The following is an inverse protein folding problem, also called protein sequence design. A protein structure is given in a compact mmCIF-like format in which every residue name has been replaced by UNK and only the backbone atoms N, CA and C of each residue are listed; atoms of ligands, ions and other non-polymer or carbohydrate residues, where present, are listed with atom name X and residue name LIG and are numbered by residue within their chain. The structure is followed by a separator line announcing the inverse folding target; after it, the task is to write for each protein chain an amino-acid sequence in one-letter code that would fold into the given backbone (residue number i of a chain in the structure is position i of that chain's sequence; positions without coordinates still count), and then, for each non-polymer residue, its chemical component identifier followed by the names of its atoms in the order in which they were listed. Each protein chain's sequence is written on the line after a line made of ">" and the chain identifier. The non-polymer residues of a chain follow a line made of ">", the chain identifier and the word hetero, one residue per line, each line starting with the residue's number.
data_IF_442914396561
#
_entry.id   IF_442914396561
#
_cell.length_a   1.000
_cell.length_b   1.000
_cell.length_c   1.000
_cell.angle_alpha   90.00
_cell.angle_beta   90.00
_cell.angle_gamma   90.00
#
_symmetry.space_group_name_H-M   'P 1'
#
loop_
_entity.id
_entity.type
_entity.pdbx_description
1 polymer ?
#
# COMPACT_ATOMS: atom_id res chain seq x y z
N UNK A 1 -23.03 -18.49 5.71
CA UNK A 1 -21.86 -17.53 6.22
C UNK A 1 -21.65 -16.67 6.68
N UNK A 2 -21.22 -16.74 8.24
CA UNK A 2 -21.60 -15.84 9.03
C UNK A 2 -20.27 -14.48 9.08
N UNK A 3 -20.22 -13.35 8.89
CA UNK A 3 -18.83 -12.48 8.98
C UNK A 3 -19.38 -11.73 10.61
N UNK A 4 -18.51 -11.75 11.29
CA UNK A 4 -18.32 -10.95 12.50
C UNK A 4 -17.19 -9.89 12.20
N UNK A 5 -17.76 -8.45 12.99
CA UNK A 5 -16.93 -7.69 12.75
C UNK A 5 -16.51 -7.12 14.15
N UNK A 6 -15.06 -6.94 14.47
CA UNK A 6 -14.93 -6.05 15.51
C UNK A 6 -14.06 -4.82 15.41
N UNK A 7 -14.97 -3.86 15.68
CA UNK A 7 -14.21 -2.29 15.82
C UNK A 7 -13.67 -2.17 16.58
N UNK A 8 -12.45 -1.68 16.62
CA UNK A 8 -11.85 -1.67 17.86
C UNK A 8 -10.76 -0.17 17.80
N UNK A 9 -10.29 0.65 18.42
CA UNK A 9 -9.15 1.34 18.19
C UNK A 9 -7.88 1.07 18.95
N UNK A 10 -6.64 1.83 18.83
CA UNK A 10 -5.34 1.49 19.12
C UNK A 10 -6.03 1.18 20.47
N UNK A 11 -5.09 -0.18 21.02
CA UNK A 11 -5.36 -0.45 22.89
C UNK A 11 -5.98 -1.12 23.19
N UNK A 12 -7.03 -1.50 22.34
CA UNK A 12 -8.50 -1.70 22.74
C UNK A 12 -8.73 -3.13 22.52
N UNK A 13 -8.13 -3.78 23.13
CA UNK A 13 -7.68 -5.33 23.62
C UNK A 13 -7.63 -6.20 21.91
N UNK A 14 -7.77 -5.65 20.84
CA UNK A 14 -7.88 -6.51 19.24
C UNK A 14 -7.52 -7.76 19.54
N UNK A 15 -5.82 -7.78 19.70
CA UNK A 15 -5.12 -8.97 19.85
C UNK A 15 -6.01 -10.06 20.93
N UNK A 16 -6.17 -9.55 21.99
CA UNK A 16 -7.05 -10.36 23.26
C UNK A 16 -7.94 -11.02 22.12
N UNK A 17 -9.35 -10.36 22.01
CA UNK A 17 -10.61 -10.44 21.03
C UNK A 17 -10.17 -11.78 20.29
N UNK A 18 -9.12 -11.43 18.96
CA UNK A 18 -8.99 -12.37 17.87
C UNK A 18 -8.29 -13.76 19.09
N UNK A 19 -7.56 -13.85 20.41
CA UNK A 19 -6.91 -14.68 20.78
C UNK A 19 -8.06 -15.86 21.10
N UNK A 20 -8.95 -15.00 21.84
CA UNK A 20 -10.71 -15.28 22.65
C UNK A 20 -10.77 -16.21 21.56
N UNK A 21 -11.03 -16.04 19.88
CA UNK A 21 -12.34 -16.10 19.46
C UNK A 21 -11.23 -17.64 18.70
N UNK A 22 -10.02 -17.78 18.71
CA UNK A 22 -9.10 -18.74 18.20
C UNK A 22 -9.31 -20.27 18.86
N UNK A 23 -9.35 -19.53 20.39
CA UNK A 23 -9.01 -20.73 21.42
C UNK A 23 -10.32 -21.12 21.72
N UNK A 24 -11.71 -20.24 21.67
CA UNK A 24 -12.81 -20.55 21.37
C UNK A 24 -13.59 -21.98 20.05
N UNK A 25 -13.04 -21.89 19.48
CA UNK A 25 -12.99 -22.42 18.37
C UNK A 25 -12.22 -23.61 18.48
N UNK A 26 -11.01 -23.95 19.58
CA UNK A 26 -10.24 -25.09 19.45
C UNK A 26 -10.98 -25.96 20.74
N UNK A 27 -11.55 -24.64 21.15
CA UNK A 27 -12.26 -25.68 22.78
C UNK A 27 -13.24 -26.24 22.30
N UNK A 28 -14.26 -25.81 21.08
CA UNK A 28 -15.05 -26.56 20.71
C UNK A 28 -15.02 -27.67 19.44
N UNK A 29 -13.92 -27.63 19.22
CA UNK A 29 -13.39 -28.37 18.52
C UNK A 29 -11.39 -28.18 18.53
N UNK A 30 -10.47 -29.22 19.23
CA UNK A 30 -9.15 -29.32 19.56
C UNK A 30 -8.56 -29.66 18.02
N UNK A 31 -9.09 -30.28 17.16
CA UNK A 31 -8.36 -30.33 15.53
C UNK A 31 -8.86 -29.15 15.06
N UNK A 32 -9.71 -28.15 15.22
CA UNK A 32 -9.68 -26.73 14.01
C UNK A 32 -8.71 -26.18 13.91
N UNK A 33 -7.20 -26.06 14.90
CA UNK A 33 -6.33 -25.38 14.11
C UNK A 33 -5.88 -25.55 12.53
N UNK A 34 -6.17 -26.94 12.10
CA UNK A 34 -5.96 -27.58 10.55
C UNK A 34 -7.35 -26.84 9.77
N UNK A 35 -7.99 -26.06 9.79
CA UNK A 35 -9.16 -25.50 9.50
C UNK A 35 -9.03 -23.90 9.61
N UNK A 36 -8.17 -23.81 10.74
CA UNK A 36 -8.04 -22.14 10.84
C UNK A 36 -7.35 -21.12 10.19
N UNK A 37 -7.10 -20.45 9.93
CA UNK A 37 -6.63 -19.61 9.13
C UNK A 37 -6.47 -17.79 9.86
N UNK A 38 -5.45 -17.48 10.64
CA UNK A 38 -5.16 -16.57 11.60
C UNK A 38 -4.00 -15.46 10.47
N UNK A 39 -4.42 -14.44 10.01
CA UNK A 39 -3.98 -13.61 9.50
C UNK A 39 -3.37 -12.38 9.77
N UNK A 40 -1.66 -11.50 10.23
CA UNK A 40 -1.76 -10.51 10.57
C UNK A 40 -0.76 -9.69 9.43
N UNK A 41 -0.41 -8.30 9.62
CA UNK A 41 -0.02 -7.14 9.04
C UNK A 41 1.82 -7.66 9.22
N UNK A 42 2.66 -8.27 10.58
CA UNK A 42 4.00 -8.47 10.94
C UNK A 42 4.55 -9.67 11.26
N UNK A 43 5.29 -9.74 11.02
CA UNK A 43 6.06 -10.77 11.91
C UNK A 43 5.92 -11.01 13.25
N UNK A 44 6.13 -9.75 13.93
CA UNK A 44 6.50 -9.49 15.03
C UNK A 44 5.12 -9.91 15.29
N UNK A 45 4.10 -8.87 15.17
CA UNK A 45 2.48 -9.30 15.12
C UNK A 45 1.86 -11.09 15.50
N UNK A 46 2.55 -11.71 14.05
CA UNK A 46 2.46 -13.26 13.75
C UNK A 46 3.04 -14.07 15.21
N UNK A 47 3.71 -13.56 15.29
CA UNK A 47 5.44 -14.20 16.26
C UNK A 47 4.68 -14.32 17.82
N UNK A 48 3.68 -13.20 18.03
CA UNK A 48 2.99 -12.53 19.32
C UNK A 48 1.78 -13.29 19.79
N UNK A 49 0.67 -13.16 18.32
CA UNK A 49 -0.36 -13.78 17.83
C UNK A 49 0.16 -15.52 18.75
N UNK A 50 1.24 -15.99 18.06
CA UNK A 50 1.25 -17.75 18.08
C UNK A 50 1.34 -18.12 19.69
N UNK A 51 2.24 -17.11 20.24
CA UNK A 51 3.05 -17.59 21.61
C UNK A 51 1.61 -17.14 23.05
N UNK A 52 0.64 -16.47 22.32
CA UNK A 52 -0.38 -16.10 23.15
C UNK A 52 -1.09 -17.01 22.79
N UNK A 53 -1.54 -17.52 22.09
CA UNK A 53 -2.82 -19.05 22.36
C UNK A 53 -2.32 -20.05 22.54
N UNK A 54 -0.56 -20.25 22.36
CA UNK A 54 0.03 -21.31 23.02
C UNK A 54 0.10 -21.00 24.60
N UNK A 55 0.23 -20.09 25.00
CA UNK A 55 0.61 -19.47 26.23
C UNK A 55 -0.90 -19.85 27.20
N UNK A 56 -2.16 -19.41 26.64
CA UNK A 56 -3.33 -19.13 26.74
C UNK A 56 -3.81 -20.32 27.20
N UNK A 57 -3.62 -21.23 26.05
CA UNK A 57 -4.17 -22.60 26.40
C UNK A 57 -3.49 -23.44 27.38
N UNK A 58 -1.89 -23.48 27.51
CA UNK A 58 -1.43 -23.76 28.59
C UNK A 58 -2.09 -23.49 30.06
N UNK A 59 -2.10 -22.37 30.06
CA UNK A 59 -2.21 -21.72 31.21
C UNK A 59 -3.82 -22.08 31.40
N UNK A 60 -4.80 -22.27 30.52
CA UNK A 60 -6.32 -22.44 30.97
C UNK A 60 -6.18 -24.35 31.26
N UNK A 61 -5.61 -25.05 30.77
CA UNK A 61 -4.95 -26.35 31.08
C UNK A 61 -4.74 -26.40 32.37
N UNK A 62 -4.00 -25.73 32.69
CA UNK A 62 -3.06 -25.38 34.13
C UNK A 62 -4.05 -24.43 35.20
N UNK A 63 -4.79 -24.03 34.89
CA UNK A 63 -5.22 -23.21 35.97
C UNK A 63 -4.47 -22.31 36.06
N UNK A 64 -4.06 -21.93 35.18
CA UNK A 64 -2.62 -19.94 35.70
C UNK A 64 -3.77 -19.11 35.86
N UNK A 65 -3.66 -18.62 37.07
CA UNK A 65 -4.98 -16.97 37.17
C UNK A 65 -4.61 -15.99 35.90
N UNK A 66 -3.44 -16.13 35.36
CA UNK A 66 -3.17 -15.08 34.20
C UNK A 66 -3.84 -15.36 32.99
N UNK A 67 -4.33 -16.89 33.02
CA UNK A 67 -5.68 -17.15 32.27
C UNK A 67 -6.86 -17.11 32.26
N UNK A 68 -7.21 -16.50 33.07
CA UNK A 68 -8.55 -16.54 33.75
C UNK A 68 -9.81 -15.50 32.87
N UNK A 69 -9.23 -14.57 32.60
CA UNK A 69 -9.78 -13.10 31.62
C UNK A 69 -10.35 -13.89 30.46
N UNK A 70 -9.50 -15.15 29.73
CA UNK A 70 -9.96 -15.96 28.61
C UNK A 70 -11.25 -16.61 28.89
N UNK A 71 -10.14 -17.44 30.16
CA UNK A 71 -11.35 -18.34 30.56
C UNK A 71 -12.93 -18.41 30.72
N UNK A 72 -12.59 -16.68 31.21
CA UNK A 72 -14.21 -16.04 31.76
C UNK A 72 -14.83 -15.70 30.15
N UNK A 73 -14.25 -14.85 29.59
CA UNK A 73 -14.50 -14.10 28.05
C UNK A 73 -15.16 -15.55 27.04
N UNK A 74 -14.59 -16.90 27.32
CA UNK A 74 -15.08 -17.80 26.46
C UNK A 74 -15.91 -18.48 27.25
N UNK A 75 -16.01 -18.48 28.35
CA UNK A 75 -17.30 -18.82 29.12
C UNK A 75 -18.94 -18.39 28.83
N UNK A 76 -18.76 -16.08 28.90
CA UNK A 76 -19.33 -15.55 28.36
C UNK A 76 -20.43 -16.02 26.76
N UNK A 77 -19.26 -16.05 26.15
CA UNK A 77 -19.37 -16.61 24.72
C UNK A 77 -19.62 -17.67 24.51
N UNK A 78 -19.74 -18.55 25.03
CA UNK A 78 -20.73 -20.20 25.60
C UNK A 78 -22.02 -20.00 26.03
N UNK A 79 -21.65 -19.08 26.59
CA UNK A 79 -23.05 -19.10 27.40
C UNK A 79 -24.36 -19.84 26.74
N UNK A 80 -24.93 -20.09 25.79
CA UNK A 80 -25.75 -20.73 24.86
C UNK A 80 -25.42 -22.65 24.79
N UNK A 81 -24.25 -23.08 25.38
CA UNK A 81 -24.14 -24.20 25.25
C UNK A 81 -22.83 -24.47 26.45
N UNK A 82 -23.44 -24.34 27.14
CA UNK A 82 -22.59 -24.10 28.32
C UNK A 82 -21.19 -25.50 28.50
N UNK A 83 -19.93 -25.10 28.69
CA UNK A 83 -19.17 -26.46 29.06
C UNK A 83 -18.91 -26.50 30.29
N UNK A 84 -18.59 -27.39 31.04
CA UNK A 84 -18.05 -27.45 32.60
C UNK A 84 -16.77 -27.24 32.56
N UNK A 85 -16.10 -26.63 33.73
CA UNK A 85 -14.89 -25.99 33.83
C UNK A 85 -13.69 -27.00 33.25
N UNK A 86 -14.01 -27.91 33.84
CA UNK A 86 -13.28 -29.32 34.11
C UNK A 86 -13.28 -29.72 32.22
N UNK A 87 -14.47 -29.61 31.44
CA UNK A 87 -14.03 -30.25 29.67
C UNK A 87 -13.53 -29.16 29.06
N UNK A 88 -13.69 -27.90 29.79
CA UNK A 88 -13.02 -26.47 29.05
C UNK A 88 -11.58 -27.03 29.09
N UNK A 89 -11.02 -26.64 30.27
CA UNK A 89 -9.52 -26.95 30.48
C UNK A 89 -8.89 -28.50 29.60
N UNK A 90 -9.88 -29.67 29.81
CA UNK A 90 -9.34 -31.01 28.98
C UNK A 90 -9.04 -30.58 27.44
N UNK A 91 -9.86 -29.88 27.29
CA UNK A 91 -9.95 -29.50 25.70
C UNK A 91 -9.06 -28.66 25.18
N UNK A 92 -8.59 -27.28 26.41
CA UNK A 92 -7.59 -26.98 26.05
C UNK A 92 -6.28 -27.50 25.97
N UNK A 93 -5.85 -28.21 26.84
CA UNK A 93 -4.93 -29.38 26.85
C UNK A 93 -4.98 -29.83 25.63
N UNK A 94 -5.72 -30.66 25.41
CA UNK A 94 -6.21 -31.97 24.17
C UNK A 94 -5.49 -30.80 23.01
N UNK A 95 -6.35 -29.46 22.68
CA UNK A 95 -5.38 -28.79 21.58
C UNK A 95 -4.56 -28.24 21.78
N UNK A 96 -3.12 -27.99 22.15
CA UNK A 96 -2.49 -27.66 22.95
C UNK A 96 -1.36 -29.13 22.65
N UNK A 97 -1.71 -30.22 23.03
CA UNK A 97 -1.17 -30.91 22.45
C UNK A 97 -0.90 -31.77 20.95
N UNK A 98 -2.12 -31.35 20.30
CA UNK A 98 -2.68 -31.13 18.84
C UNK A 98 -1.59 -30.78 18.02
N UNK A 99 -1.91 -29.66 18.87
CA UNK A 99 -0.96 -28.41 17.39
C UNK A 99 0.44 -28.37 18.08
N UNK A 100 1.11 -28.79 19.07
CA UNK A 100 2.72 -29.10 18.99
C UNK A 100 3.00 -30.04 18.27
N UNK A 101 2.15 -31.55 18.25
CA UNK A 101 2.59 -32.74 17.15
C UNK A 101 2.68 -32.47 15.95
N UNK A 102 1.70 -31.21 15.48
CA UNK A 102 0.98 -31.27 13.98
C UNK A 102 1.50 -29.60 13.76
N UNK A 103 2.49 -28.92 14.80
CA UNK A 103 2.67 -27.37 14.11
C UNK A 103 2.86 -26.64 13.14
N UNK A 104 2.91 -27.55 12.32
CA UNK A 104 3.01 -27.00 10.38
C UNK A 104 1.40 -26.64 9.91
N UNK A 105 0.87 -27.27 10.76
CA UNK A 105 -0.63 -27.12 10.54
C UNK A 105 -1.75 -25.80 11.65
N UNK A 106 -0.61 -25.29 12.47
CA UNK A 106 -1.14 -24.06 12.96
C UNK A 106 -0.98 -22.62 12.37
N UNK A 107 -1.64 -22.35 11.37
CA UNK A 107 -1.75 -21.56 10.54
C UNK A 107 -1.90 -19.75 11.21
N UNK A 108 -1.05 -19.49 11.46
CA UNK A 108 -0.58 -18.21 11.63
C UNK A 108 0.23 -17.26 11.44
N UNK A 109 -0.01 -16.23 10.14
CA UNK A 109 0.82 -16.21 8.90
C UNK A 109 0.58 -14.49 8.77
N UNK A 110 1.49 -14.00 8.23
CA UNK A 110 1.19 -12.24 7.29
C UNK A 110 0.23 -12.65 6.21
N UNK A 111 -0.61 -11.50 6.11
CA UNK A 111 -1.34 -11.19 4.67
C UNK A 111 -0.33 -11.87 3.59
N UNK A 112 0.90 -11.49 3.23
CA UNK A 112 2.10 -11.54 2.55
C UNK A 112 2.35 -12.87 1.99
N UNK A 113 2.89 -13.69 3.44
CA UNK A 113 3.15 -15.08 3.55
C UNK A 113 1.57 -16.07 3.14
N UNK A 114 0.81 -15.50 3.45
CA UNK A 114 -1.09 -16.16 2.43
C UNK A 114 -1.01 -16.21 1.52
N UNK A 115 -1.01 -14.77 0.76
CA UNK A 115 -0.70 -14.26 -0.68
C UNK A 115 -0.10 -14.94 -1.53
N UNK A 116 1.39 -15.05 -0.97
CA UNK A 116 2.27 -15.50 -1.63
C UNK A 116 2.19 -17.57 -1.87
N UNK A 117 1.60 -18.12 -0.83
CA UNK A 117 1.46 -19.32 -0.86
C UNK A 117 0.09 -19.73 -1.93
N UNK A 118 -1.12 -18.98 -1.37
CA UNK A 118 -1.69 -18.90 -2.70
C UNK A 118 -1.03 -19.02 -4.43
N UNK A 119 -0.21 -17.73 -4.49
CA UNK A 119 0.27 -17.77 -5.86
C UNK A 119 1.19 -18.55 -5.96
N UNK A 120 1.66 -19.61 -5.43
CA UNK A 120 2.88 -20.91 -5.71
C UNK A 120 1.77 -21.72 -5.86
N UNK A 121 0.71 -22.21 -5.06
CA UNK A 121 -0.14 -23.25 -5.13
C UNK A 121 -1.07 -23.19 -6.52
N UNK A 122 -1.40 -21.48 -7.33
CA UNK A 122 -1.66 -21.63 -8.58
C UNK A 122 -0.74 -20.82 -9.71
N UNK A 123 0.34 -20.92 -9.37
CA UNK A 123 1.61 -20.82 -10.36
C UNK A 123 1.06 -21.87 -11.75
N UNK A 124 1.20 -22.45 -11.50
CA UNK A 124 0.69 -23.10 -12.78
C UNK A 124 -0.60 -22.89 -13.50
N UNK A 125 -1.80 -22.25 -13.25
CA UNK A 125 -3.09 -22.16 -13.69
C UNK A 125 -2.39 -20.55 -14.29
N UNK A 126 -2.23 -19.58 -13.16
CA UNK A 126 -1.38 -18.10 -13.47
C UNK A 126 -0.48 -17.93 -14.49
N UNK A 127 0.18 -19.24 -15.07
CA UNK A 127 1.31 -19.17 -16.11
C UNK A 127 2.51 -18.57 -15.40
N UNK A 128 2.78 -18.77 -13.80
CA UNK A 128 3.75 -18.17 -13.57
C UNK A 128 4.88 -19.13 -13.41
N UNK A 129 6.03 -18.89 -13.01
CA UNK A 129 7.21 -19.81 -12.68
C UNK A 129 7.20 -20.08 -11.43
N UNK A 130 7.29 -21.34 -11.27
CA UNK A 130 7.17 -22.18 -9.96
C UNK A 130 8.54 -21.90 -9.15
N UNK A 131 9.56 -21.19 -9.51
CA UNK A 131 10.54 -20.64 -8.31
C UNK A 131 9.92 -18.88 -8.12
N UNK A 132 8.71 -17.91 -7.99
CA UNK A 132 8.52 -17.04 -8.26
C UNK A 132 9.43 -16.30 -6.65
N UNK A 133 10.18 -15.40 -7.11
CA UNK A 133 10.85 -14.14 -6.66
C UNK A 133 9.99 -12.98 -6.49
N UNK A 134 9.46 -12.99 -4.73
CA UNK A 134 8.62 -11.54 -5.15
C UNK A 134 9.49 -10.53 -4.49
N UNK A 135 9.77 -9.34 -5.26
CA UNK A 135 10.47 -8.43 -4.69
C UNK A 135 9.72 -7.43 -4.49
N UNK A 136 9.55 -6.94 -3.31
CA UNK A 136 9.21 -5.97 -2.25
C UNK A 136 9.64 -4.36 -2.47
N UNK A 137 10.60 -4.04 -3.40
CA UNK A 137 11.31 -3.08 -3.53
C UNK A 137 11.01 -2.56 -5.04
N UNK A 138 10.00 -1.86 -5.04
CA UNK A 138 9.48 -1.27 -6.64
C UNK A 138 10.66 -0.32 -7.21
N UNK A 139 11.44 0.46 -6.07
CA UNK A 139 12.68 1.07 -6.39
C UNK A 139 14.08 0.60 -7.35
N UNK A 140 14.37 -0.50 -6.59
CA UNK A 140 15.49 -1.20 -7.32
C UNK A 140 14.43 -2.29 -8.88
N UNK A 141 13.65 -2.30 -8.61
CA UNK A 141 13.07 -3.26 -9.83
C UNK A 141 12.34 -1.93 -11.37
N UNK A 142 12.50 -0.73 -10.52
CA UNK A 142 12.29 0.12 -11.45
C UNK A 142 13.63 1.14 -11.88
N UNK A 143 14.48 0.69 -10.87
CA UNK A 143 16.07 1.19 -11.35
C UNK A 143 16.05 0.15 -12.68
N UNK A 144 16.55 -1.13 -12.16
CA UNK A 144 16.79 -2.15 -13.15
C UNK A 144 16.25 -1.85 -14.16
N UNK A 145 15.08 -1.61 -14.12
CA UNK A 145 13.53 -2.03 -15.68
C UNK A 145 14.52 -0.26 -16.81
N UNK A 146 14.64 0.54 -16.09
CA UNK A 146 14.73 2.25 -16.78
C UNK A 146 16.15 1.62 -17.33
N UNK A 147 17.44 1.21 -16.56
CA UNK A 147 18.72 1.21 -17.11
C UNK A 147 19.19 0.24 -18.04
N UNK A 148 18.43 -1.26 -17.86
CA UNK A 148 18.06 -1.79 -19.22
C UNK A 148 17.34 -1.46 -20.37
N UNK A 149 16.34 -1.09 -20.17
CA UNK A 149 15.76 -0.28 -20.92
C UNK A 149 16.64 0.43 -21.75
N UNK A 150 17.22 1.65 -20.92
CA UNK A 150 18.29 3.01 -21.94
C UNK A 150 19.37 2.19 -22.84
N UNK A 151 19.89 1.16 -21.57
CA UNK A 151 20.68 0.33 -22.74
C UNK A 151 20.28 -0.01 -23.74
N UNK A 152 19.53 -0.67 -24.10
CA UNK A 152 18.81 -1.46 -25.43
C UNK A 152 18.50 -0.56 -25.88
N UNK A 153 18.75 0.55 -26.20
CA UNK A 153 18.06 2.02 -27.52
C UNK A 153 18.76 1.83 -28.13
N UNK A 154 18.08 1.90 -29.24
CA UNK A 154 19.16 1.99 -31.21
C UNK A 154 18.90 3.17 -31.74
N UNK A 155 19.56 3.42 -32.20
CA UNK A 155 19.22 4.56 -33.08
C UNK A 155 17.85 4.59 -34.18
N UNK A 156 17.33 3.76 -34.05
CA UNK A 156 15.92 3.69 -34.59
C UNK A 156 14.73 3.92 -33.66
N UNK A 157 14.93 3.64 -32.44
CA UNK A 157 13.95 3.67 -31.73
C UNK A 157 13.14 4.71 -31.69
N UNK A 158 12.15 4.85 -31.28
CA UNK A 158 11.03 6.39 -31.13
C UNK A 158 11.28 6.71 -29.74
N UNK A 159 11.68 5.98 -29.03
CA UNK A 159 12.47 6.31 -27.44
C UNK A 159 13.50 7.02 -27.25
N UNK A 160 14.38 6.86 -27.98
CA UNK A 160 15.37 7.28 -28.17
C UNK A 160 15.12 8.59 -28.63
N UNK A 161 14.33 9.37 -29.45
CA UNK A 161 14.44 10.40 -30.12
C UNK A 161 13.42 11.34 -29.03
N UNK A 162 12.73 10.45 -28.58
CA UNK A 162 11.93 11.14 -27.60
C UNK A 162 13.00 11.71 -25.89
N UNK A 163 13.75 10.78 -25.54
CA UNK A 163 14.73 11.33 -24.88
C UNK A 163 16.00 12.52 -25.24
N UNK A 164 15.98 12.39 -26.56
CA UNK A 164 17.09 13.57 -26.87
C UNK A 164 16.42 14.78 -27.15
N UNK A 165 15.15 14.98 -27.47
CA UNK A 165 14.13 16.21 -27.88
C UNK A 165 13.63 16.63 -26.31
N UNK A 166 13.47 15.71 -25.13
CA UNK A 166 13.38 16.13 -23.89
C UNK A 166 15.07 16.76 -23.47
N UNK A 167 16.10 16.02 -23.62
CA UNK A 167 17.17 16.35 -23.16
C UNK A 167 17.54 17.67 -24.01
N UNK A 168 17.18 18.20 -25.01
CA UNK A 168 17.38 19.61 -25.64
C UNK A 168 16.49 20.70 -25.37
N UNK A 169 15.35 20.44 -24.83
CA UNK A 169 14.60 21.24 -23.96
C UNK A 169 15.21 21.47 -22.80
N UNK A 170 15.68 20.42 -21.70
CA UNK A 170 16.67 20.85 -20.33
C UNK A 170 17.31 21.68 -20.99
N UNK A 171 17.94 21.59 -21.50
CA UNK A 171 19.93 22.22 -21.96
C UNK A 171 18.93 23.92 -22.87
N UNK A 172 17.67 23.83 -23.12
CA UNK A 172 17.78 25.28 -23.45
C UNK A 172 16.75 26.00 -22.77
N UNK A 173 16.49 25.63 -21.79
CA UNK A 173 16.35 25.84 -19.90
C UNK A 173 16.74 26.45 -19.05
N UNK A 174 18.16 25.56 -19.64
CA UNK A 174 19.28 25.86 -18.70
C UNK A 174 19.03 25.07 -16.99
N UNK A 175 18.45 23.98 -17.51
CA UNK A 175 18.36 22.64 -16.34
C UNK A 175 19.08 21.50 -16.72
N UNK A 176 19.22 20.96 -15.30
CA UNK A 176 20.15 19.83 -15.29
C UNK A 176 19.32 18.82 -16.07
N UNK A 177 19.68 17.61 -16.92
CA UNK A 177 19.70 16.65 -17.58
C UNK A 177 20.04 15.44 -16.93
N UNK A 178 19.59 14.81 -15.81
CA UNK A 178 19.73 13.53 -15.44
C UNK A 178 18.32 12.70 -16.02
N UNK A 179 18.28 12.54 -17.06
CA UNK A 179 17.65 11.35 -17.91
C UNK A 179 17.07 10.35 -16.89
N UNK A 180 17.94 9.26 -16.92
CA UNK A 180 17.94 8.06 -16.24
C UNK A 180 16.62 8.83 -14.71
N UNK A 181 17.07 9.71 -13.57
CA UNK A 181 17.00 9.56 -12.56
C UNK A 181 15.55 10.34 -13.04
N UNK A 182 14.94 11.11 -13.85
CA UNK A 182 13.38 12.01 -14.03
C UNK A 182 13.10 10.50 -14.96
N UNK A 183 13.13 10.22 -15.42
CA UNK A 183 12.57 8.76 -16.13
C UNK A 183 12.09 7.32 -14.87
N UNK A 184 13.38 7.29 -13.99
CA UNK A 184 13.03 6.44 -12.79
C UNK A 184 11.90 7.13 -11.72
N UNK A 185 11.87 8.69 -11.68
CA UNK A 185 11.29 9.36 -10.80
C UNK A 185 9.82 9.41 -11.44
N UNK A 186 9.40 9.69 -12.38
CA UNK A 186 8.19 9.59 -13.32
C UNK A 186 7.46 7.91 -13.21
N UNK A 187 8.25 7.01 -13.35
CA UNK A 187 8.05 5.86 -13.75
C UNK A 187 7.71 5.18 -12.58
N UNK A 188 7.69 5.92 -11.15
CA UNK A 188 6.96 5.59 -9.85
C UNK A 188 5.35 5.45 -10.01
N UNK A 189 4.79 6.20 -10.78
CA UNK A 189 3.38 6.20 -10.87
C UNK A 189 3.05 5.10 -11.63
N UNK A 190 3.65 4.35 -11.98
CA UNK A 190 2.83 3.29 -12.23
C UNK A 190 2.47 2.19 -11.55
N UNK A 191 3.15 2.33 -10.40
CA UNK A 191 2.93 1.85 -9.06
C UNK A 191 1.91 2.16 -7.91
N UNK A 192 1.04 3.12 -8.57
CA UNK A 192 0.38 4.23 -7.82
C UNK A 192 -1.11 3.76 -8.11
N UNK A 193 -2.20 3.28 -7.20
CA UNK A 193 -3.29 2.41 -7.12
C UNK A 193 -4.34 3.54 -8.62
N UNK A 194 -3.80 4.84 -8.37
CA UNK A 194 -5.29 5.62 -8.99
C UNK A 194 -3.99 5.49 -10.85
N UNK A 195 -3.09 4.93 -10.99
CA UNK A 195 -3.12 4.12 -12.47
C UNK A 195 -3.23 3.15 -12.79
N UNK A 196 -3.30 2.27 -11.50
CA UNK A 196 -3.40 1.13 -12.24
C UNK A 196 -5.18 0.86 -12.39
N UNK A 197 -5.61 1.25 -11.26
CA UNK A 197 -7.48 1.19 -11.44
C UNK A 197 -7.93 2.02 -12.38
N UNK A 198 -7.25 2.95 -13.93
CA UNK A 198 -7.43 3.11 -14.80
C UNK A 198 -7.31 2.34 -15.86
N UNK A 199 -6.48 1.24 -15.77
CA UNK A 199 -6.66 0.10 -16.53
C UNK A 199 -6.07 0.24 -18.03
N UNK A 200 -6.18 -0.54 -18.69
CA UNK A 200 -6.13 -0.51 -20.24
C UNK A 200 -5.70 0.24 -20.70
N UNK A 201 -7.45 0.93 -20.68
CA UNK A 201 -7.67 1.88 -21.39
C UNK A 201 -6.62 3.29 -21.56
N UNK A 202 -6.08 3.51 -20.39
CA UNK A 202 -4.66 5.03 -20.20
C UNK A 202 -3.48 4.50 -20.56
N UNK A 203 -3.19 2.99 -20.29
CA UNK A 203 -2.37 2.75 -20.88
C UNK A 203 -2.10 2.42 -22.20
N UNK A 204 -3.40 2.35 -22.71
CA UNK A 204 -3.32 2.24 -24.81
C UNK A 204 -3.08 3.76 -24.96
N UNK A 205 -3.92 4.77 -24.18
CA UNK A 205 -3.97 6.21 -24.60
C UNK A 205 -2.09 7.01 -24.31
N UNK A 206 -1.51 6.33 -23.35
CA UNK A 206 0.12 6.71 -22.91
C UNK A 206 0.88 5.93 -24.04
N UNK A 207 0.56 4.69 -25.03
CA UNK A 207 1.65 4.34 -25.71
C UNK A 207 1.62 4.88 -27.49
N UNK A 208 0.08 5.46 -27.63
CA UNK A 208 -0.34 6.50 -28.75
C UNK A 208 1.19 8.11 -28.96
N UNK A 209 1.57 8.29 -29.96
CA UNK A 209 2.52 9.25 -29.59
C UNK A 209 1.46 10.70 -30.38
N UNK A 210 0.54 10.07 -30.92
CA UNK A 210 -0.60 11.46 -31.45
C UNK A 210 -1.19 12.01 -29.94
N UNK A 211 -1.29 10.93 -29.18
CA UNK A 211 -2.29 11.42 -27.91
C UNK A 211 -1.21 12.12 -26.65
N UNK A 212 -0.07 11.63 -26.90
CA UNK A 212 0.84 12.68 -26.29
C UNK A 212 1.07 13.67 -27.00
N UNK A 213 1.29 14.13 -28.15
CA UNK A 213 1.67 14.98 -28.65
C UNK A 213 0.31 15.95 -28.77
N UNK A 214 -0.87 15.71 -28.93
CA UNK A 214 -1.92 16.60 -28.64
C UNK A 214 -2.25 16.60 -26.86
N UNK A 215 -1.82 16.11 -26.18
CA UNK A 215 -2.14 16.43 -24.96
C UNK A 215 -1.27 17.64 -24.29
N UNK A 216 0.46 17.07 -24.98
CA UNK A 216 1.08 18.85 -25.06
C UNK A 216 0.87 19.58 -25.78
N UNK A 217 0.37 19.73 -26.63
CA UNK A 217 -0.67 20.83 -27.34
C UNK A 217 -1.40 21.70 -26.72
N UNK A 218 -2.34 21.20 -25.95
CA UNK A 218 -3.38 21.54 -25.07
C UNK A 218 -2.63 21.94 -23.88
N UNK A 219 -1.57 21.51 -23.01
CA UNK A 219 -1.11 22.31 -22.19
C UNK A 219 -0.67 23.42 -22.35
N UNK A 220 0.08 23.56 -23.76
CA UNK A 220 1.19 24.92 -24.21
C UNK A 220 -0.07 26.04 -25.10
N UNK A 221 -1.40 25.32 -25.09
CA UNK A 221 -2.50 26.55 -25.68
C UNK A 221 -2.80 27.17 -24.10
N UNK A 222 -2.93 26.25 -22.95
CA UNK A 222 -3.53 26.72 -21.70
C UNK A 222 -2.26 27.50 -20.86
N UNK A 223 -1.60 27.15 -20.57
CA UNK A 223 -0.51 28.13 -20.44
C UNK A 223 -0.20 29.39 -21.01
N UNK A 224 -0.62 29.60 -22.72
CA UNK A 224 -0.34 30.70 -23.31
C UNK A 224 -1.56 31.18 -22.83
N UNK A 225 -2.89 30.55 -23.13
CA UNK A 225 -4.06 31.38 -22.46
C UNK A 225 -3.72 31.84 -21.04
N UNK A 226 -2.98 31.54 -20.54
CA UNK A 226 -3.24 32.13 -18.64
C UNK A 226 -2.07 33.01 -18.46
N UNK A 227 -0.43 33.06 -19.31
CA UNK A 227 -0.11 34.29 -19.41
C UNK A 227 -0.90 35.47 -19.97
N UNK A 228 -0.99 35.05 -21.11
CA UNK A 228 -2.18 36.24 -21.67
C UNK A 228 -3.27 36.83 -20.61
N UNK A 229 -3.95 35.82 -20.25
CA UNK A 229 -4.83 36.53 -18.84
C UNK A 229 -4.05 37.23 -17.76
N UNK A 230 -3.13 36.97 -17.05
CA UNK A 230 -1.94 37.47 -16.52
C UNK A 230 -1.47 38.67 -17.12
N UNK A 231 -1.07 39.11 -18.29
CA UNK A 231 -0.87 39.95 -18.98
C UNK A 231 -1.84 41.16 -19.09
N UNK A 232 -2.85 40.79 -19.09
CA UNK A 232 -4.51 41.86 -19.25
C UNK A 232 -4.85 42.18 -18.11
N UNK A 233 -4.20 41.62 -16.89
CA UNK A 233 -4.69 41.77 -15.40
C UNK A 233 -3.57 43.09 -14.80
N UNK A 234 -2.14 42.84 -15.71
CA UNK A 234 -1.09 43.51 -15.23
C UNK A 234 -1.47 44.92 -15.80
N UNK A 235 -1.69 44.96 -17.16
CA UNK A 235 -1.81 46.55 -17.94
C UNK A 235 -3.30 46.85 -17.37
N UNK A 236 -4.73 46.03 -16.87
CA UNK A 236 -5.13 46.73 -16.27
C UNK A 236 -5.02 47.33 -14.82
N UNK A 237 -3.80 46.54 -14.08
CA UNK A 237 -3.09 47.59 -12.92
C UNK A 237 -2.34 48.55 -13.16
N UNK A 238 -1.76 48.51 -14.06
CA UNK A 238 -1.34 49.65 -14.55
C UNK A 238 -1.86 50.76 -14.97
N UNK A 239 -3.18 50.44 -15.84
CA UNK A 239 -4.43 51.77 -16.32
C UNK A 239 -4.87 52.53 -14.95
N UNK A 240 -4.64 51.73 -14.00
CA UNK A 240 -5.37 52.14 -13.04
C UNK A 240 -4.61 52.73 -11.94
N UNK A 241 -3.18 52.63 -11.58
CA UNK A 241 -2.11 52.97 -11.34
C UNK A 241 -2.37 54.32 -11.91
N UNK A 242 -2.03 54.43 -13.17
CA UNK A 242 -1.36 55.83 -14.25
C UNK A 242 -3.10 56.64 -13.55
N UNK A 243 -3.87 56.02 -13.73
CA UNK A 243 -5.12 56.82 -13.51
C UNK A 243 -5.78 57.24 -12.27
N UNK A 244 -4.63 57.02 -11.27
CA UNK A 244 -4.63 57.72 -10.04
C UNK A 244 -3.14 58.53 -9.58
N UNK A 245 -2.41 58.69 -10.88
CA UNK A 245 -1.29 58.93 -10.48
C UNK A 245 -0.38 58.44 -9.36
N UNK A 246 -0.46 57.10 -9.55
CA UNK A 246 0.21 56.16 -8.13
C UNK A 246 1.33 55.91 -9.16
N UNK A 247 2.62 55.36 -8.33
CA UNK A 247 3.65 54.80 -8.63
C UNK A 247 3.59 53.47 -7.55
N UNK A 248 4.73 52.02 -8.63
CA UNK A 248 4.18 51.01 -7.72
C UNK A 248 5.16 50.99 -6.24
N UNK A 249 5.96 52.08 -6.00
CA UNK A 249 6.61 52.65 -4.86
C UNK A 249 5.46 52.86 -3.74
N UNK A 250 4.20 53.31 -4.02
CA UNK A 250 3.38 54.07 -3.15
C UNK A 250 2.52 53.29 -2.55
N UNK A 251 2.71 51.56 -3.71
CA UNK A 251 1.77 50.50 -2.93
C UNK A 251 2.80 50.17 -1.54
N UNK A 252 1.89 49.82 -0.57
CA UNK A 252 2.59 48.60 0.78
C UNK A 252 3.46 47.85 0.42
N UNK A 253 4.64 47.91 1.14
CA UNK A 253 5.49 46.99 0.66
C UNK A 253 6.61 47.74 -0.60
N UNK A 254 6.05 48.74 -1.43
CA UNK A 254 6.88 49.24 -2.29
C UNK A 254 7.57 48.29 -3.38
N UNK A 255 8.99 48.75 -3.99
CA UNK A 255 8.98 47.76 -5.16
C UNK A 255 9.37 46.16 -4.48
N UNK A 256 8.94 45.97 -3.23
CA UNK A 256 9.50 44.37 -2.85
C UNK A 256 7.55 43.60 -2.82
N UNK A 257 6.92 44.54 -2.95
CA UNK A 257 5.56 44.18 -2.95
C UNK A 257 4.48 43.77 -4.25
N UNK A 258 2.92 44.27 -4.12
CA UNK A 258 2.20 43.90 -5.29
C UNK A 258 2.98 44.79 -6.49
N UNK A 259 3.57 45.29 -6.42
CA UNK A 259 4.19 46.41 -7.25
C UNK A 259 5.89 45.44 -8.03
N UNK A 260 6.02 44.40 -7.89
CA UNK A 260 6.87 43.35 -7.89
C UNK A 260 6.87 42.02 -8.72
N UNK A 261 5.38 41.97 -9.02
CA UNK A 261 5.04 41.13 -9.89
C UNK A 261 4.25 41.71 -10.94
#
# INVERSE_FOLDING_TARGET
>A
MELLVYKASAGSGKTFTLAVEYIKLLILNPRAYRQILAVTFTNKATAEMKERILTQLYGIWKEDPASDAYLKRIKEDLASSPLSDKELRRRAGMALQYMLHDYSRFRVETIDSFFQSVMRNLARELELSPNLNIELNNTDVLSDAVDSMIEKLTPSSPVLAWLLDYINERIADDKRWNVSNEVKNFGRNIFDESYIERGEGLRLKLRSPEAIKLYRDVLREMETDALEQMKGFYDQFEGELDGHALVPEDLKGGARGIGSY
#
